data_IF_786709496293
#
_entry.id   IF_786709496293
#
_cell.length_a   1.000
_cell.length_b   1.000
_cell.length_c   1.000
_cell.angle_alpha   90.00
_cell.angle_beta   90.00
_cell.angle_gamma   90.00
#
_symmetry.space_group_name_H-M   'P 1'
#
loop_
_entity.id
_entity.type
_entity.pdbx_description
1 polymer ?
#
# COMPACT_ATOMS: atom_id res chain seq x y z
N UNK A 1 -2.29 -17.53 1.84
CA UNK A 1 -3.43 -16.85 1.64
C UNK A 1 -3.75 -15.82 2.32
N UNK A 2 -3.34 -14.83 2.40
CA UNK A 2 -3.40 -14.05 3.04
C UNK A 2 -4.96 -12.97 3.15
N UNK A 3 -5.48 -12.66 4.49
CA UNK A 3 -6.42 -11.91 4.32
C UNK A 3 -6.06 -9.87 4.94
N UNK A 4 -6.55 -9.45 3.92
CA UNK A 4 -6.28 -7.61 3.91
C UNK A 4 -7.68 -7.51 4.53
N UNK A 5 -7.27 -6.79 5.62
CA UNK A 5 -8.51 -5.63 6.15
C UNK A 5 -8.37 -4.73 6.25
N UNK A 6 -8.61 -3.59 5.61
CA UNK A 6 -8.80 -1.94 5.60
C UNK A 6 -9.20 -1.54 6.39
N UNK A 7 -8.57 -0.11 7.25
CA UNK A 7 -9.37 1.00 8.03
C UNK A 7 -9.75 1.67 7.35
N UNK A 8 -10.56 2.59 7.72
CA UNK A 8 -11.55 3.44 7.36
C UNK A 8 -10.63 4.62 7.62
N UNK A 9 -9.11 4.84 8.32
CA UNK A 9 -8.34 6.14 8.11
C UNK A 9 -7.99 5.87 6.53
N UNK A 10 -7.56 5.00 6.39
CA UNK A 10 -7.09 4.26 4.84
C UNK A 10 -8.21 4.71 3.83
N UNK A 11 -8.88 4.40 3.83
CA UNK A 11 -10.06 4.56 2.52
C UNK A 11 -10.05 5.92 2.64
N UNK A 12 -10.53 6.53 3.89
CA UNK A 12 -10.91 8.13 3.58
C UNK A 12 -8.97 8.47 3.02
N UNK A 13 -7.98 8.46 3.49
CA UNK A 13 -6.58 8.94 3.21
C UNK A 13 -6.52 9.03 1.57
N UNK A 14 -6.79 7.58 0.91
CA UNK A 14 -7.10 7.30 -0.07
C UNK A 14 -7.46 8.07 -1.36
N UNK A 15 -8.81 7.95 -0.95
CA UNK A 15 -10.06 9.23 -1.34
C UNK A 15 -9.15 10.47 -1.99
N UNK A 16 -8.61 11.02 -0.35
CA UNK A 16 -8.15 12.57 -0.41
C UNK A 16 -6.66 12.96 -1.72
N UNK A 17 -6.29 11.42 -2.02
CA UNK A 17 -5.20 11.45 -2.56
C UNK A 17 -5.26 12.20 -3.88
N UNK A 18 -5.07 13.74 -4.34
CA UNK A 18 -5.40 13.99 -5.47
C UNK A 18 -4.67 13.57 -6.93
N UNK A 19 -2.98 13.04 -6.44
CA UNK A 19 -2.06 12.24 -7.49
C UNK A 19 -2.79 10.74 -7.28
N UNK A 20 -3.54 10.72 -8.82
CA UNK A 20 -4.28 9.80 -9.92
C UNK A 20 -3.37 8.54 -9.84
N UNK A 21 -1.80 8.98 -10.02
CA UNK A 21 -0.71 7.93 -10.60
C UNK A 21 -0.25 7.44 -8.97
N UNK A 22 0.09 8.11 -8.34
CA UNK A 22 0.52 7.48 -6.95
C UNK A 22 -0.49 6.87 -6.07
N UNK A 23 -2.34 6.95 -6.43
CA UNK A 23 -3.21 6.31 -5.95
C UNK A 23 -3.26 5.01 -6.82
N UNK A 24 -3.05 4.83 -7.88
CA UNK A 24 -3.28 3.52 -9.04
C UNK A 24 -1.39 2.29 -8.22
N UNK A 25 -0.90 3.14 -8.28
CA UNK A 25 0.45 2.31 -7.57
C UNK A 25 0.18 1.94 -6.11
N UNK A 26 -0.34 2.21 -4.99
CA UNK A 26 -0.23 1.65 -4.30
C UNK A 26 -1.39 0.68 -4.30
N UNK A 27 -2.78 0.86 -4.93
CA UNK A 27 -3.69 0.24 -5.00
C UNK A 27 -2.88 -1.22 -6.15
N UNK A 28 -2.58 -1.04 -7.12
CA UNK A 28 -1.50 -2.05 -7.69
C UNK A 28 -0.68 -2.94 -6.45
N UNK A 29 -0.04 -2.49 -5.90
CA UNK A 29 0.66 -3.44 -4.93
C UNK A 29 -0.04 -3.86 -3.64
N UNK A 30 -1.10 -3.40 -3.13
CA UNK A 30 -2.01 -3.84 -2.29
C UNK A 30 -2.49 -5.21 -3.68
N UNK A 31 -3.42 -5.04 -4.34
CA UNK A 31 -3.73 -6.30 -5.24
C UNK A 31 -2.50 -7.37 -5.77
N UNK A 32 -1.37 -7.10 -6.21
CA UNK A 32 -0.29 -7.75 -5.75
C UNK A 32 0.20 -8.46 -4.53
N UNK A 33 0.26 -7.84 -3.87
CA UNK A 33 0.03 -8.83 -2.47
C UNK A 33 -1.16 -9.70 -2.07
N UNK A 34 -2.40 -9.14 -2.79
CA UNK A 34 -3.43 -10.17 -2.39
C UNK A 34 -3.68 -11.45 -3.18
N UNK A 35 -3.12 -11.49 -4.69
CA UNK A 35 -2.69 -12.47 -5.41
C UNK A 35 -1.41 -12.80 -5.63
N UNK A 36 -0.64 -12.29 -5.25
CA UNK A 36 0.59 -12.80 -5.73
C UNK A 36 1.92 -13.31 -4.21
N UNK A 37 0.82 -12.93 -3.15
CA UNK A 37 1.57 -12.85 -1.68
C UNK A 37 2.74 -11.68 -1.89
N UNK A 38 2.97 -11.20 -2.63
CA UNK A 38 4.21 -10.22 -2.94
C UNK A 38 4.44 -8.96 -2.04
N UNK A 39 4.59 -8.82 -1.02
CA UNK A 39 5.15 -7.86 -0.05
C UNK A 39 5.85 -6.38 -1.02
N UNK A 40 6.69 -6.89 -1.90
CA UNK A 40 7.51 -5.58 -2.39
C UNK A 40 8.64 -5.39 -1.23
N UNK A 41 8.93 -3.91 -1.46
CA UNK A 41 9.93 -3.20 -0.56
C UNK A 41 8.74 -2.61 0.90
N UNK A 42 9.28 -3.98 2.07
CA UNK A 42 8.39 -4.15 2.99
C UNK A 42 9.39 -4.03 4.34
N UNK A 43 9.55 -2.87 5.34
CA UNK A 43 10.81 -3.14 6.08
C UNK A 43 9.99 -2.64 7.62
N UNK A 44 10.95 -3.77 8.40
CA UNK A 44 10.22 -3.64 9.70
C UNK A 44 10.27 -2.16 10.17
N UNK A 45 9.25 -1.44 11.22
CA UNK A 45 9.50 -0.37 11.88
C UNK A 45 9.47 -0.46 13.38
N UNK A 46 9.11 -1.65 13.61
CA UNK A 46 9.10 -1.47 15.26
C UNK A 46 7.64 -2.82 15.48
N UNK A 47 7.11 -2.91 16.82
CA UNK A 47 6.05 -3.69 16.98
C UNK A 47 5.58 -4.38 16.38
N UNK A 48 6.35 -5.62 15.14
CA UNK A 48 5.41 -6.28 14.40
C UNK A 48 4.81 -5.81 13.57
N UNK A 49 5.28 -4.36 13.40
CA UNK A 49 4.85 -3.41 12.08
C UNK A 49 5.45 -3.22 11.20
N UNK A 50 5.23 -3.73 9.95
CA UNK A 50 5.95 -3.63 8.50
C UNK A 50 5.31 -2.21 7.83
N UNK A 51 6.38 -1.82 7.59
CA UNK A 51 5.86 -0.60 6.37
C UNK A 51 6.23 -0.92 5.03
N UNK A 52 5.18 -0.92 3.89
CA UNK A 52 5.84 -0.99 2.55
C UNK A 52 5.42 0.42 1.95
N UNK A 53 6.73 0.56 1.77
CA UNK A 53 7.25 1.52 0.43
C UNK A 53 7.03 1.35 -1.05
N UNK A 54 6.58 2.86 -1.48
CA UNK A 54 6.43 2.68 -2.79
C UNK A 54 7.22 4.00 -3.40
N UNK A 55 8.29 3.49 -3.84
CA UNK A 55 9.35 4.84 -4.29
C UNK A 55 8.48 5.26 -5.63
N UNK A 56 7.73 6.36 -5.37
CA UNK A 56 7.51 7.41 -6.82
C UNK A 56 7.84 8.96 -6.51
N UNK A 57 8.39 9.52 -7.54
CA UNK A 57 8.66 10.72 -7.85
C UNK A 57 7.86 10.84 -8.73
N UNK A 58 7.17 12.30 -8.69
CA UNK A 58 5.99 12.76 -10.17
C UNK A 58 6.83 12.94 -11.39
N UNK A 59 8.37 12.82 -11.57
CA UNK A 59 8.98 13.33 -12.30
C UNK A 59 9.80 14.28 -11.87
#
# INVERSE_FOLDING_TARGET
MFRIDKTTEFDKRIRKLKDIRAKSKILFRIQKLETDEHFGDCKPVGDGIGEMRINYAKG
#
